data_IF_171180921109
#
_entry.id   IF_171180921109
#
_cell.length_a   1.000
_cell.length_b   1.000
_cell.length_c   1.000
_cell.angle_alpha   90.00
_cell.angle_beta   90.00
_cell.angle_gamma   90.00
#
_symmetry.space_group_name_H-M   'P 1'
#
loop_
_entity.id
_entity.type
_entity.pdbx_description
1 polymer ?
#
# COMPACT_ATOMS: atom_id res chain seq x y z
N UNK A 1 -10.90 2.39 9.88
CA UNK A 1 -10.72 3.76 9.75
C UNK A 1 -10.46 4.27 11.21
N UNK A 2 -9.25 5.44 11.22
CA UNK A 2 -8.60 5.86 12.43
C UNK A 2 -8.57 7.22 12.14
N UNK A 3 -8.20 7.49 13.86
CA UNK A 3 -7.95 9.27 13.81
C UNK A 3 -6.76 9.95 13.85
N UNK A 4 -5.68 9.19 13.14
CA UNK A 4 -4.54 9.68 12.64
C UNK A 4 -4.74 10.69 11.97
N UNK A 5 -4.04 12.03 12.12
CA UNK A 5 -3.56 13.09 11.70
C UNK A 5 -2.26 13.17 10.79
N UNK A 6 -2.72 13.74 9.34
CA UNK A 6 -1.53 13.58 8.81
C UNK A 6 -0.49 15.01 9.25
N UNK A 7 0.91 15.10 9.07
CA UNK A 7 1.86 16.69 9.72
C UNK A 7 2.02 17.17 7.98
N UNK A 8 1.95 18.45 8.21
CA UNK A 8 2.30 19.28 7.22
C UNK A 8 3.63 19.86 6.89
N UNK A 9 4.42 18.81 6.19
CA UNK A 9 5.74 19.56 5.96
C UNK A 9 5.59 20.72 4.80
N UNK A 10 6.45 21.19 4.92
CA UNK A 10 7.22 22.21 3.67
C UNK A 10 6.15 22.29 2.15
N UNK A 11 6.37 21.09 1.99
CA UNK A 11 5.84 20.72 0.48
C UNK A 11 4.90 19.57 0.55
N UNK A 12 4.68 18.70 1.25
CA UNK A 12 3.24 17.86 1.77
C UNK A 12 3.21 17.02 3.15
N UNK A 13 1.37 16.70 2.70
CA UNK A 13 1.22 16.20 3.92
C UNK A 13 1.75 14.63 4.27
N UNK A 14 2.50 14.19 5.57
CA UNK A 14 2.89 13.09 5.85
C UNK A 14 2.32 12.39 6.35
N UNK A 15 1.94 11.28 7.11
CA UNK A 15 1.87 10.57 7.83
C UNK A 15 3.19 9.40 8.60
N UNK A 16 2.89 9.60 9.78
CA UNK A 16 4.55 8.81 10.34
C UNK A 16 3.66 7.71 11.23
N UNK A 17 4.59 6.90 11.11
CA UNK A 17 4.06 5.52 11.86
C UNK A 17 3.82 5.40 12.92
N UNK A 18 2.76 5.06 13.71
CA UNK A 18 2.13 5.27 14.77
C UNK A 18 1.67 3.92 15.63
N UNK A 19 2.10 3.20 16.40
CA UNK A 19 2.73 1.62 17.28
C UNK A 19 1.02 1.84 17.97
N UNK A 20 0.40 2.75 18.16
CA UNK A 20 -0.90 2.18 18.86
C UNK A 20 -1.61 3.47 18.03
N UNK A 21 -2.93 2.37 17.35
CA UNK A 21 -3.33 3.19 15.89
C UNK A 21 -4.72 3.38 16.98
N UNK A 22 -5.40 4.42 17.36
CA UNK A 22 -6.84 4.52 17.53
C UNK A 22 -7.84 4.23 16.38
N UNK A 23 -8.78 3.27 16.48
CA UNK A 23 -9.82 2.87 15.57
C UNK A 23 -11.32 4.20 15.85
N UNK A 24 -12.09 4.11 15.26
CA UNK A 24 -13.39 4.88 15.38
C UNK A 24 -14.32 4.00 15.51
N UNK A 25 -14.87 3.88 16.27
CA UNK A 25 -15.96 3.16 16.64
C UNK A 25 -17.29 3.88 15.45
N UNK A 26 -18.03 3.19 15.62
CA UNK A 26 -19.18 3.37 14.56
C UNK A 26 -19.70 4.47 14.89
N UNK A 27 -20.38 4.52 16.38
CA UNK A 27 -20.88 5.40 16.90
C UNK A 27 -19.93 7.12 17.26
N UNK A 28 -18.82 6.76 16.79
CA UNK A 28 -18.31 8.25 17.05
C UNK A 28 -18.26 8.60 15.62
N UNK A 29 -18.37 7.99 14.41
CA UNK A 29 -17.85 8.47 13.15
C UNK A 29 -19.35 8.80 13.08
N UNK A 30 -20.20 8.14 12.93
CA UNK A 30 -21.74 8.86 12.96
C UNK A 30 -22.04 10.29 13.63
N UNK A 31 -21.31 10.44 15.04
CA UNK A 31 -21.55 11.77 15.68
C UNK A 31 -21.06 12.94 15.34
N UNK A 32 -19.68 12.44 14.59
CA UNK A 32 -18.56 13.44 14.03
C UNK A 32 -19.39 13.94 12.48
N UNK A 33 -19.43 13.16 11.75
CA UNK A 33 -20.15 13.21 10.20
C UNK A 33 -22.18 14.14 10.59
N UNK A 34 -22.18 13.92 11.74
CA UNK A 34 -23.61 14.77 11.75
C UNK A 34 -23.34 16.25 12.41
N UNK A 35 -21.92 16.21 13.24
CA UNK A 35 -21.87 17.85 13.62
C UNK A 35 -20.53 18.50 12.71
N UNK A 36 -20.04 17.30 11.80
CA UNK A 36 -19.91 18.24 10.48
C UNK A 36 -20.51 18.70 9.46
N UNK A 37 -21.93 18.36 9.29
CA UNK A 37 -22.74 18.49 8.65
C UNK A 37 -23.34 20.06 9.03
N UNK A 38 -23.98 20.13 10.39
CA UNK A 38 -24.48 20.45 10.83
C UNK A 38 -24.22 22.48 11.32
N UNK A 39 -21.96 22.14 11.56
CA UNK A 39 -21.48 23.01 11.40
C UNK A 39 -20.53 23.71 10.04
N UNK A 40 -21.49 23.14 8.81
CA UNK A 40 -20.65 23.51 7.46
C UNK A 40 -19.21 22.97 7.65
N UNK A 41 -18.34 22.33 8.23
CA UNK A 41 -16.86 22.51 8.79
C UNK A 41 -16.71 21.53 8.62
N UNK A 42 -15.26 20.79 8.42
CA UNK A 42 -14.54 19.32 8.19
C UNK A 42 -14.52 19.34 9.62
N UNK A 43 -14.99 17.63 10.35
CA UNK A 43 -14.97 17.43 11.47
C UNK A 43 -14.08 16.22 11.51
N UNK A 44 -12.42 15.62 12.27
CA UNK A 44 -11.57 15.01 11.99
C UNK A 44 -11.68 14.03 10.45
N UNK A 45 -12.10 15.18 9.23
CA UNK A 45 -11.99 14.39 8.24
C UNK A 45 -13.26 14.01 7.31
N UNK A 46 -14.45 14.26 8.30
CA UNK A 46 -15.75 14.16 7.89
C UNK A 46 -16.12 15.74 7.15
N UNK A 47 -16.86 15.41 6.13
CA UNK A 47 -17.58 16.16 5.42
C UNK A 47 -19.56 16.63 5.72
N UNK A 48 -19.87 15.22 6.08
CA UNK A 48 -21.19 15.19 6.72
C UNK A 48 -21.18 14.38 6.75
N UNK A 49 -23.04 13.71 6.92
CA UNK A 49 -23.45 12.06 7.12
C UNK A 49 -23.40 11.75 5.02
N UNK A 50 -23.16 10.89 5.44
CA UNK A 50 -23.21 10.10 3.82
C UNK A 50 -24.22 9.65 3.60
N UNK A 51 -24.95 9.70 2.31
CA UNK A 51 -26.07 9.30 2.00
C UNK A 51 -26.38 7.95 1.74
N UNK A 52 -25.53 7.03 2.22
CA UNK A 52 -25.12 5.75 1.59
C UNK A 52 -25.65 5.29 3.47
N UNK A 53 -25.09 5.89 4.18
CA UNK A 53 -25.43 5.43 6.00
C UNK A 53 -26.90 5.21 6.36
N UNK A 54 -27.60 5.95 5.58
CA UNK A 54 -28.89 5.83 5.81
C UNK A 54 -30.30 4.76 4.46
N UNK A 55 -29.14 4.59 3.50
CA UNK A 55 -29.75 3.84 2.68
C UNK A 55 -29.29 1.92 2.48
N UNK A 56 -27.90 1.66 3.16
CA UNK A 56 -27.27 0.52 3.19
C UNK A 56 -27.33 0.33 4.83
N UNK A 57 -27.41 -1.06 5.47
CA UNK A 57 -27.32 -1.34 6.70
C UNK A 57 -26.16 -1.65 7.09
N UNK A 58 -24.76 -0.93 6.74
CA UNK A 58 -23.49 -1.56 6.31
C UNK A 58 -22.72 -0.39 7.65
N UNK A 59 -22.52 -0.82 8.31
CA UNK A 59 -22.08 -0.19 9.68
C UNK A 59 -20.15 0.52 9.32
N UNK A 60 -20.46 2.05 8.56
CA UNK A 60 -19.50 3.08 8.55
C UNK A 60 -18.84 2.79 10.04
N UNK A 61 -17.33 3.14 9.95
CA UNK A 61 -16.65 2.59 8.90
C UNK A 61 -15.77 1.26 8.51
N UNK A 62 -16.23 0.60 9.12
CA UNK A 62 -15.74 -0.52 9.51
C UNK A 62 -16.17 -1.60 7.80
N UNK A 63 -16.86 -1.00 7.35
CA UNK A 63 -17.30 -1.32 5.53
C UNK A 63 -16.98 -1.01 4.57
N UNK A 64 -15.67 0.22 4.86
CA UNK A 64 -15.28 0.75 3.93
C UNK A 64 -13.71 -0.33 3.67
N UNK A 65 -13.86 -0.83 2.65
CA UNK A 65 -12.94 -1.79 2.05
C UNK A 65 -11.83 -0.99 1.17
N UNK A 66 -10.56 -1.30 1.63
CA UNK A 66 -9.41 -0.20 0.90
C UNK A 66 -9.00 -1.15 -0.61
N UNK A 67 -9.54 -0.25 -1.28
CA UNK A 67 -8.76 -1.29 -2.85
C UNK A 67 -7.11 -1.28 -2.87
N UNK A 68 -6.18 -2.34 -2.64
CA UNK A 68 -5.00 -2.71 -2.61
C UNK A 68 -4.39 -2.33 -3.71
N UNK A 69 -5.02 -2.46 -5.25
CA UNK A 69 -4.79 -2.29 -6.48
C UNK A 69 -4.10 -0.66 -6.38
N UNK A 70 -5.01 -0.02 -6.10
CA UNK A 70 -4.72 1.35 -6.03
C UNK A 70 -3.79 1.83 -4.88
N UNK A 71 -4.18 1.15 -4.03
CA UNK A 71 -3.29 2.11 -2.71
C UNK A 71 -1.53 1.13 -2.60
N UNK A 72 -1.76 -0.21 -3.15
CA UNK A 72 -0.39 -0.78 -2.53
C UNK A 72 0.08 -0.79 -4.08
N UNK A 73 -0.14 -0.92 -5.44
CA UNK A 73 0.29 -0.92 -6.79
C UNK A 73 0.73 0.54 -7.13
N UNK A 74 -0.51 1.35 -7.38
CA UNK A 74 -0.62 1.95 -8.68
C UNK A 74 0.09 3.30 -7.87
N UNK A 75 0.20 3.32 -6.10
CA UNK A 75 0.61 4.58 -5.53
C UNK A 75 1.75 4.25 -4.86
N UNK A 76 1.91 3.40 -3.80
CA UNK A 76 3.03 2.87 -3.18
C UNK A 76 3.98 2.34 -3.51
N UNK A 77 3.91 1.42 -4.20
CA UNK A 77 5.00 0.60 -4.68
C UNK A 77 5.68 1.07 -5.58
N UNK A 78 4.77 1.81 -7.00
CA UNK A 78 5.39 2.56 -7.95
C UNK A 78 6.14 3.45 -7.43
N UNK A 79 5.88 4.51 -6.20
CA UNK A 79 6.70 5.66 -5.90
C UNK A 79 7.84 5.43 -5.07
N UNK A 80 7.79 4.04 -4.70
CA UNK A 80 9.01 4.05 -4.08
C UNK A 80 9.96 2.89 -4.96
N UNK A 81 9.68 2.14 -5.79
CA UNK A 81 10.26 1.72 -6.91
C UNK A 81 11.41 2.78 -8.15
N UNK A 82 10.30 4.01 -8.28
CA UNK A 82 10.77 5.09 -9.00
C UNK A 82 12.12 5.88 -8.36
N UNK A 83 11.34 6.01 -7.17
CA UNK A 83 12.54 7.05 -5.21
C UNK A 83 13.91 5.95 -5.59
N UNK A 84 13.36 4.94 -5.69
CA UNK A 84 15.03 3.83 -5.67
C UNK A 84 15.66 3.99 -6.59
N UNK A 85 15.06 3.51 -7.79
CA UNK A 85 15.68 3.61 -9.54
C UNK A 85 16.12 5.38 -9.68
N UNK A 86 15.61 6.40 -9.40
CA UNK A 86 16.21 7.09 -9.71
C UNK A 86 17.59 7.84 -8.64
N UNK A 87 17.07 6.89 -7.34
CA UNK A 87 18.57 7.85 -6.16
C UNK A 87 19.94 6.77 -6.53
N UNK A 88 19.36 5.42 -6.78
CA UNK A 88 20.42 4.30 -7.01
C UNK A 88 20.78 3.91 -8.24
N UNK A 89 20.32 4.41 -8.67
CA UNK A 89 20.97 3.82 -10.29
C UNK A 89 21.02 4.88 -11.18
N UNK A 90 22.54 5.25 -12.11
CA UNK A 90 23.05 5.80 -13.26
C UNK A 90 22.50 5.55 -14.17
N UNK A 91 22.27 6.49 -15.37
CA UNK A 91 22.04 6.23 -16.55
C UNK A 91 22.24 5.16 -17.41
N UNK A 92 23.49 4.79 -17.30
CA UNK A 92 24.01 3.61 -18.35
C UNK A 92 23.06 2.20 -17.36
N UNK A 93 23.50 2.20 -16.12
CA UNK A 93 22.78 0.91 -15.22
C UNK A 93 21.15 0.62 -15.37
N UNK A 94 20.64 2.14 -15.41
CA UNK A 94 19.36 2.02 -15.72
C UNK A 94 18.64 1.26 -17.03
N UNK A 95 19.56 1.45 -18.45
CA UNK A 95 19.32 0.79 -19.40
C UNK A 95 19.58 -0.83 -19.31
N UNK A 96 20.57 -1.41 -18.36
CA UNK A 96 20.85 -2.70 -18.09
C UNK A 96 20.14 -3.09 -17.62
N UNK A 97 19.47 -3.00 -16.17
CA UNK A 97 18.30 -2.96 -15.34
C UNK A 97 16.88 -3.25 -16.49
N UNK A 98 16.56 -2.43 -17.37
CA UNK A 98 15.43 -2.01 -18.33
C UNK A 98 15.11 -3.24 -18.91
N UNK A 99 16.31 -3.82 -19.40
CA UNK A 99 16.73 -5.40 -20.16
C UNK A 99 16.53 -6.38 -19.68
N UNK A 100 17.51 -6.44 -18.46
CA UNK A 100 16.99 -7.74 -17.21
C UNK A 100 15.20 -7.69 -17.20
N UNK A 101 14.69 -6.55 -16.66
CA UNK A 101 12.92 -6.80 -16.25
C UNK A 101 12.48 -7.53 -17.63
N UNK A 102 12.71 -6.71 -18.64
CA UNK A 102 12.18 -7.12 -19.66
C UNK A 102 12.61 -8.09 -20.38
N UNK A 103 13.72 -8.85 -20.47
CA UNK A 103 14.09 -10.30 -20.85
C UNK A 103 13.63 -11.31 -19.71
N UNK A 104 13.51 -10.99 -18.62
CA UNK A 104 13.10 -12.22 -17.04
C UNK A 104 11.91 -13.25 -17.56
N UNK A 105 12.67 -14.52 -17.97
CA UNK A 105 11.74 -15.44 -17.94
C UNK A 105 10.82 -15.05 -17.04
N UNK A 106 9.09 -15.36 -17.41
CA UNK A 106 7.91 -15.64 -16.82
C UNK A 106 7.32 -16.75 -17.25
N UNK A 107 6.35 -17.30 -15.97
CA UNK A 107 5.62 -18.66 -16.39
C UNK A 107 4.32 -18.21 -17.91
N UNK A 108 4.59 -19.15 -18.61
CA UNK A 108 3.30 -19.02 -19.59
C UNK A 108 2.09 -18.85 -19.95
N UNK A 109 1.41 -18.43 -18.42
CA UNK A 109 0.40 -18.19 -17.82
C UNK A 109 0.13 -16.95 -17.64
N UNK A 110 1.39 -16.00 -17.55
CA UNK A 110 0.76 -14.62 -17.59
C UNK A 110 0.55 -14.32 -18.89
N UNK A 111 -0.23 -13.58 -19.01
CA UNK A 111 -0.63 -12.99 -20.12
C UNK A 111 0.27 -11.60 -21.10
N UNK A 112 1.34 -11.02 -19.75
CA UNK A 112 2.11 -9.99 -20.74
C UNK A 112 3.76 -10.24 -19.46
N UNK A 113 4.28 -9.98 -20.53
CA UNK A 113 6.08 -9.91 -20.36
C UNK A 113 6.25 -8.16 -19.26
N UNK A 114 7.37 -8.53 -18.40
CA UNK A 114 7.12 -7.80 -17.25
C UNK A 114 7.69 -6.57 -18.77
N UNK A 115 7.44 -5.18 -18.20
CA UNK A 115 7.77 -3.98 -18.49
C UNK A 115 9.02 -3.02 -17.64
N UNK A 116 10.00 -2.75 -18.39
CA UNK A 116 10.69 -2.01 -18.09
C UNK A 116 10.62 -0.89 -16.69
N UNK A 117 11.33 -0.24 -15.96
CA UNK A 117 11.02 0.31 -14.39
C UNK A 117 10.95 1.78 -14.78
N UNK A 118 11.70 1.98 -16.28
CA UNK A 118 11.21 3.80 -16.87
C UNK A 118 9.71 3.53 -17.20
N UNK A 119 8.88 2.67 -17.08
CA UNK A 119 7.76 2.35 -17.90
C UNK A 119 6.51 2.38 -16.89
N UNK A 120 6.97 2.45 -15.51
CA UNK A 120 5.75 1.66 -14.57
C UNK A 120 4.72 2.58 -14.51
N UNK A 121 4.84 4.09 -14.73
CA UNK A 121 4.30 4.74 -14.50
C UNK A 121 2.80 4.62 -15.66
N UNK A 122 3.04 4.04 -16.79
CA UNK A 122 2.08 3.41 -17.99
C UNK A 122 1.46 1.83 -17.48
N UNK A 123 2.03 1.48 -16.26
CA UNK A 123 1.77 -0.07 -15.79
C UNK A 123 0.41 -0.04 -15.40
N UNK A 124 -0.51 -1.30 -16.08
CA UNK A 124 -1.53 -1.20 -15.08
C UNK A 124 -1.31 -2.14 -13.91
N UNK A 125 -2.45 -1.90 -12.88
CA UNK A 125 -2.39 -2.20 -12.19
C UNK A 125 -1.81 -4.17 -11.54
N UNK A 126 -2.48 -4.62 -12.34
CA UNK A 126 -2.14 -6.33 -12.80
C UNK A 126 -0.69 -6.26 -12.85
N UNK A 127 -0.34 -5.76 -14.29
CA UNK A 127 1.28 -5.88 -14.40
C UNK A 127 2.07 -5.19 -13.40
N UNK A 128 1.94 -4.61 -12.67
CA UNK A 128 2.66 -4.02 -11.35
C UNK A 128 2.78 -4.94 -10.16
N UNK A 129 1.59 -6.09 -10.19
CA UNK A 129 1.22 -7.02 -9.22
C UNK A 129 2.50 -8.30 -9.26
N UNK A 130 2.12 -8.16 -11.30
CA UNK A 130 3.52 -9.39 -11.26
C UNK A 130 4.85 -8.87 -11.58
N UNK A 131 5.12 -7.70 -11.10
CA UNK A 131 6.30 -6.70 -10.74
C UNK A 131 6.79 -7.12 -9.31
N UNK A 132 6.06 -6.32 -8.52
CA UNK A 132 6.09 -6.52 -6.84
C UNK A 132 6.17 -7.87 -6.51
N UNK A 133 5.50 -9.17 -6.99
CA UNK A 133 5.43 -10.28 -6.55
C UNK A 133 6.71 -11.29 -6.89
N UNK A 134 6.54 -10.85 -8.47
CA UNK A 134 7.20 -12.61 -8.92
C UNK A 134 8.79 -11.86 -9.43
N UNK A 135 8.72 -10.62 -9.80
CA UNK A 135 9.79 -10.01 -10.87
C UNK A 135 10.81 -9.31 -9.83
N UNK A 136 10.58 -8.54 -9.08
CA UNK A 136 11.53 -7.36 -8.29
C UNK A 136 12.62 -8.30 -7.77
N UNK A 137 11.92 -9.18 -6.55
CA UNK A 137 13.00 -9.92 -5.60
C UNK A 137 14.05 -10.63 -6.68
N UNK A 138 13.82 -11.28 -7.23
CA UNK A 138 14.73 -11.91 -8.58
C UNK A 138 16.39 -10.71 -8.62
N UNK A 139 15.99 -9.70 -9.13
CA UNK A 139 17.03 -8.48 -9.45
C UNK A 139 17.00 -7.20 -8.31
N UNK A 140 16.56 -7.32 -7.07
CA UNK A 140 16.74 -6.11 -6.52
C UNK A 140 18.18 -6.09 -5.55
N UNK A 141 18.63 -7.25 -5.26
CA UNK A 141 19.96 -6.71 -4.92
C UNK A 141 21.10 -6.65 -6.31
N UNK A 142 20.66 -6.61 -7.33
CA UNK A 142 21.66 -6.11 -8.61
C UNK A 142 21.06 -4.65 -8.61
N UNK A 143 19.64 -4.36 -8.20
CA UNK A 143 19.15 -3.11 -8.11
C UNK A 143 19.65 -1.97 -7.05
N UNK A 144 19.90 -2.68 -5.62
CA UNK A 144 20.10 -1.42 -4.26
C UNK A 144 21.09 -2.24 -3.37
N UNK A 145 21.46 -1.39 -2.62
CA UNK A 145 22.32 -1.46 -1.22
C UNK A 145 21.83 -2.91 -0.86
N UNK A 146 22.51 -3.62 -0.02
CA UNK A 146 21.89 -5.20 0.65
C UNK A 146 20.99 -4.50 1.49
N UNK A 147 21.28 -3.41 2.74
CA UNK A 147 19.89 -2.79 3.82
C UNK A 147 18.66 -2.16 3.29
N UNK A 148 18.39 -1.32 1.78
CA UNK A 148 17.77 -0.98 1.14
C UNK A 148 16.65 -2.38 0.24
N UNK A 149 17.61 -3.46 0.05
CA UNK A 149 17.09 -4.60 -0.42
C UNK A 149 16.38 -5.33 0.33
N UNK A 150 17.07 -5.07 1.58
CA UNK A 150 16.19 -6.41 2.89
C UNK A 150 14.65 -5.36 3.36
N UNK A 151 15.02 -4.10 3.35
CA UNK A 151 13.91 -3.37 3.51
C UNK A 151 12.46 -3.47 2.43
N UNK A 152 13.02 -3.42 1.88
CA UNK A 152 12.10 -3.79 0.74
C UNK A 152 11.24 -5.10 0.52
N UNK A 153 12.21 -6.16 0.56
CA UNK A 153 11.92 -7.22 0.49
C UNK A 153 10.70 -7.49 1.66
N UNK A 154 10.90 -7.09 2.87
CA UNK A 154 9.74 -6.59 4.13
C UNK A 154 8.37 -6.28 3.30
N UNK A 155 8.18 -5.36 2.51
CA UNK A 155 6.85 -4.93 1.97
C UNK A 155 6.59 -5.94 0.84
N UNK A 156 7.43 -6.56 0.14
CA UNK A 156 7.29 -7.86 -0.82
C UNK A 156 6.31 -8.96 -0.37
N UNK A 157 7.36 -9.31 0.91
CA UNK A 157 6.72 -10.60 1.94
C UNK A 157 5.21 -9.96 2.51
N UNK A 158 5.26 -8.97 3.10
CA UNK A 158 4.03 -8.78 3.90
C UNK A 158 2.71 -8.43 2.92
N UNK A 159 2.81 -8.08 1.55
CA UNK A 159 2.35 -8.12 0.60
C UNK A 159 1.48 -9.40 -0.28
N UNK A 160 2.82 -9.94 0.01
CA UNK A 160 2.33 -11.30 -0.33
C UNK A 160 1.75 -12.38 0.32
N UNK A 161 1.90 -12.01 1.22
CA UNK A 161 1.12 -12.89 2.41
C UNK A 161 -0.42 -12.42 2.34
N UNK A 162 -0.46 -10.91 2.43
CA UNK A 162 -1.95 -10.40 2.57
C UNK A 162 -2.67 -10.32 0.87
N UNK A 163 -2.10 -11.20 -0.09
CA UNK A 163 -2.20 -11.70 -1.29
C UNK A 163 -3.30 -12.86 -1.77
N UNK A 164 -2.77 -13.77 -1.02
CA UNK A 164 -2.41 -14.92 -0.86
C UNK A 164 -3.99 -15.59 0.14
N UNK A 165 -4.01 -16.76 -0.31
CA UNK A 165 -5.05 -17.51 1.24
C UNK A 165 -3.82 -17.89 2.34
N UNK A 166 -4.78 -17.64 3.53
CA UNK A 166 -4.18 -17.74 4.68
C UNK A 166 -2.95 -19.04 4.96
N UNK A 167 -1.32 -18.73 4.29
CA UNK A 167 -0.63 -19.90 4.47
C UNK A 167 0.16 -20.24 5.39
N UNK A 168 -0.15 -19.25 6.39
CA UNK A 168 0.69 -19.75 7.92
C UNK A 168 -1.05 -19.69 9.07
N UNK A 169 -2.01 -20.02 8.60
CA UNK A 169 -3.31 -20.52 9.19
C UNK A 169 -3.96 -18.67 9.68
N UNK A 170 -4.48 -18.87 10.56
CA UNK A 170 -4.88 -17.59 11.73
C UNK A 170 -3.51 -16.78 12.15
N UNK A 171 -2.47 -17.18 11.86
CA UNK A 171 -1.09 -16.43 11.88
C UNK A 171 -1.04 -15.60 10.91
N UNK A 172 -1.42 -15.64 9.77
CA UNK A 172 -0.82 -15.12 8.46
C UNK A 172 -0.95 -13.33 8.44
N UNK A 173 -2.20 -13.24 8.91
CA UNK A 173 -2.59 -11.43 9.33
C UNK A 173 -1.39 -11.16 10.30
N UNK A 174 -1.12 -11.41 11.29
CA UNK A 174 -0.55 -11.31 12.02
C UNK A 174 1.09 -11.14 12.15
N UNK A 175 1.65 -12.15 11.56
CA UNK A 175 3.07 -12.21 10.97
C UNK A 175 3.01 -11.01 9.65
N UNK A 176 2.41 -10.83 8.69
CA UNK A 176 1.93 -10.03 7.82
C UNK A 176 1.99 -8.35 8.14
N UNK A 177 1.74 -7.98 9.30
CA UNK A 177 1.46 -7.06 9.66
C UNK A 177 2.29 -6.71 10.70
N UNK A 178 2.98 -7.35 11.39
CA UNK A 178 4.26 -7.21 12.38
C UNK A 178 5.46 -6.86 11.30
N UNK A 179 5.67 -7.44 9.68
CA UNK A 179 6.24 -7.33 8.57
C UNK A 179 6.50 -5.69 8.30
N UNK A 180 4.89 -5.79 8.25
CA UNK A 180 4.74 -4.26 7.55
C UNK A 180 4.71 -3.02 8.79
N UNK A 181 4.89 -3.39 10.35
CA UNK A 181 4.81 -2.26 11.01
C UNK A 181 6.42 -2.09 11.06
N UNK A 182 7.68 -2.70 11.14
CA UNK A 182 8.90 -2.83 10.97
C UNK A 182 9.30 -1.67 9.60
N UNK A 183 8.79 -2.49 8.12
CA UNK A 183 8.96 -1.78 7.30
C UNK A 183 8.46 -0.03 7.08
N UNK A 184 7.15 0.47 8.31
CA UNK A 184 6.42 1.33 8.21
C UNK A 184 7.37 2.55 9.26
N UNK A 185 8.01 1.44 10.49
CA UNK A 185 8.51 2.24 10.73
C UNK A 185 9.77 2.81 10.72
N UNK A 186 10.33 1.88 10.11
CA UNK A 186 11.64 2.54 9.30
C UNK A 186 11.75 3.05 7.88
N UNK A 187 10.60 2.86 7.55
CA UNK A 187 10.23 4.12 6.54
C UNK A 187 11.24 5.18 5.99
N UNK A 188 11.19 6.42 7.02
CA UNK A 188 11.95 7.35 7.51
C UNK A 188 13.33 6.82 7.15
N UNK A 189 14.18 5.73 6.83
CA UNK A 189 15.85 5.58 7.29
C UNK A 189 15.63 5.58 5.55
N UNK A 190 15.20 4.57 4.65
CA UNK A 190 15.18 4.44 3.28
C UNK A 190 14.21 5.45 2.45
N UNK A 191 13.59 5.99 2.90
CA UNK A 191 12.46 6.28 1.52
C UNK A 191 12.39 8.28 2.45
N UNK A 192 13.29 9.02 1.75
CA UNK A 192 12.91 10.23 1.85
C UNK A 192 11.48 10.79 1.19
N UNK A 193 10.70 11.56 2.64
CA UNK A 193 9.40 12.10 2.42
C UNK A 193 8.58 11.03 1.79
N UNK A 194 8.50 10.43 1.84
CA UNK A 194 7.23 8.77 1.12
C UNK A 194 6.40 8.62 2.38
N UNK A 195 6.29 9.16 3.33
CA UNK A 195 4.95 8.63 4.14
C UNK A 195 4.17 9.20 3.68
N UNK A 196 3.09 8.89 2.77
CA UNK A 196 1.69 9.42 2.26
C UNK A 196 0.68 8.36 2.69
N UNK A 197 -0.24 9.62 2.49
CA UNK A 197 -1.51 8.57 3.31
C UNK A 197 -1.92 7.28 2.67
N UNK A 198 -1.39 6.66 1.79
CA UNK A 198 -1.44 5.39 0.75
C UNK A 198 -0.48 4.36 1.79
N UNK A 199 0.63 5.17 2.04
CA UNK A 199 1.44 3.87 3.25
C UNK A 199 0.74 3.81 4.37
N UNK A 200 0.17 4.91 5.47
CA UNK A 200 -0.73 4.54 6.54
C UNK A 200 -1.48 3.67 6.13
N UNK A 201 -2.61 3.94 4.98
CA UNK A 201 -3.62 2.78 4.68
C UNK A 201 -3.12 1.20 4.67
N UNK A 202 -2.07 0.89 4.61
CA UNK A 202 -1.70 -0.53 4.56
C UNK A 202 -1.93 -0.96 6.23
N UNK A 203 -1.28 0.08 7.21
CA UNK A 203 -1.87 -0.46 8.31
C UNK A 203 -2.94 -1.02 8.81
N UNK A 204 -4.35 -0.94 7.97
CA UNK A 204 -5.57 -1.56 8.32
C UNK A 204 -5.70 -2.73 7.45
N UNK A 205 -4.69 -3.45 6.62
CA UNK A 205 -4.70 -4.22 5.70
C UNK A 205 -5.04 -5.07 6.54
N UNK A 206 -4.21 -5.29 8.00
CA UNK A 206 -4.34 -6.64 8.96
C UNK A 206 -5.80 -6.89 8.95
N UNK A 207 -6.38 -5.95 9.44
CA UNK A 207 -8.33 -5.79 10.05
C UNK A 207 -8.81 -6.17 8.41
N UNK A 208 -8.65 -5.75 7.89
CA UNK A 208 -9.06 -5.68 6.03
C UNK A 208 -9.13 -7.19 5.77
N UNK A 209 -7.98 -7.91 6.26
CA UNK A 209 -7.40 -9.25 5.56
C UNK A 209 -8.76 -10.52 6.70
N UNK A 210 -8.91 -9.80 8.02
CA UNK A 210 -9.50 -10.68 8.75
C UNK A 210 -10.58 -10.83 8.62
N UNK A 211 -11.57 -9.65 8.10
CA UNK A 211 -13.05 -9.09 7.47
C UNK A 211 -13.32 -10.08 6.49
N UNK A 212 -12.46 -9.88 5.43
CA UNK A 212 -12.71 -9.81 4.10
C UNK A 212 -12.24 -11.08 3.49
N UNK A 213 -10.81 -11.65 3.91
CA UNK A 213 -9.62 -12.67 3.12
C UNK A 213 -9.19 -11.80 2.59
N UNK A 214 -8.46 -12.56 1.53
CA UNK A 214 -7.54 -12.47 0.56
C UNK A 214 -7.58 -11.03 -0.24
N UNK A 215 -6.73 -9.76 -0.10
CA UNK A 215 -6.60 -8.93 -1.11
C UNK A 215 -6.51 -9.35 -2.46
N UNK A 216 -6.39 -9.98 -3.01
CA UNK A 216 -6.38 -10.51 -4.22
C UNK A 216 -7.70 -10.12 -5.07
N UNK A 217 -9.03 -10.50 -4.00
CA UNK A 217 -9.92 -10.74 -3.77
C UNK A 217 -11.08 -9.42 -3.93
N UNK A 218 -10.23 -8.42 -3.06
CA UNK A 218 -10.80 -6.41 -2.77
C UNK A 218 -9.99 -5.60 -3.92
N UNK A 219 -10.28 -6.04 -5.20
CA UNK A 219 -10.39 -5.41 -6.45
C UNK A 219 -11.74 -4.98 -7.04
N UNK A 220 -11.70 -3.60 -7.10
CA UNK A 220 -13.36 -2.78 -7.12
C UNK A 220 -12.93 -2.82 -8.65
N UNK A 221 -12.45 -2.87 -9.36
CA UNK A 221 -11.96 -2.66 -11.29
C UNK A 221 -11.07 -3.71 -11.52
N UNK A 222 -11.25 -4.96 -12.01
CA UNK A 222 -10.35 -5.79 -12.41
C UNK A 222 -10.47 -5.92 -13.99
#
# INVERSE_FOLDING_TARGET
MCFIKGIHTKTKRQYYFEKNLVLRSIAEYETYSKEAQRKKKKIFGHLGCSPFATIVDVPLPQCIVIDYMHVSLLRHMRTVIQYLYQKYLKPKDRDEIDQLFHKQRFPHFFNRKMRPIKEMSYCKATELRNILLYGLLPLIRLLLPDSVAAHLSLYVACMRLFHGPRKLGLKTEKVANELFNVYYEDHPLFYKSIQHFTLHLHSHFADQYFLHGSLSNMGVFG
#
